data_IF_000226820515
#
_entry.id   IF_000226820515
#
_cell.length_a   1.000
_cell.length_b   1.000
_cell.length_c   1.000
_cell.angle_alpha   90.00
_cell.angle_beta   90.00
_cell.angle_gamma   90.00
#
_symmetry.space_group_name_H-M   'P 1'
#
loop_
_entity.id
_entity.type
_entity.pdbx_description
1 polymer ?
#
# COMPACT_ATOMS: atom_id res chain seq x y z
N UNK A 1 0.34 -1.44 -13.09
CA UNK A 1 -0.06 0.10 -13.10
C UNK A 1 0.99 1.07 -12.61
N UNK A 2 1.28 2.11 -14.11
CA UNK A 2 2.38 3.03 -14.12
C UNK A 2 1.87 4.43 -13.11
N UNK A 3 2.05 4.59 -12.11
CA UNK A 3 2.09 5.95 -10.99
C UNK A 3 2.84 7.37 -11.47
N UNK A 4 2.64 7.85 -12.50
CA UNK A 4 3.31 9.05 -12.63
C UNK A 4 3.31 10.10 -11.50
N UNK A 5 4.51 10.30 -11.26
CA UNK A 5 5.02 11.61 -10.38
C UNK A 5 5.77 10.84 -9.53
N UNK A 6 5.85 9.82 -9.40
CA UNK A 6 6.45 8.87 -7.93
C UNK A 6 8.39 8.56 -7.92
N UNK A 7 8.69 8.94 -8.42
CA UNK A 7 10.13 9.03 -9.41
C UNK A 7 10.72 9.33 -8.08
N UNK A 8 10.71 10.45 -6.63
CA UNK A 8 11.52 10.21 -5.96
C UNK A 8 11.16 10.91 -4.85
N UNK A 9 10.98 9.79 -4.11
CA UNK A 9 10.15 10.72 -2.40
C UNK A 9 9.65 9.49 -1.51
N UNK A 10 10.24 9.35 -0.08
CA UNK A 10 9.53 8.54 0.78
C UNK A 10 7.86 8.80 0.82
N UNK A 11 7.59 9.95 0.36
CA UNK A 11 5.81 10.35 0.60
C UNK A 11 4.94 9.66 -0.75
N UNK A 12 5.55 9.17 -1.49
CA UNK A 12 4.97 8.31 -3.16
C UNK A 12 4.85 6.67 -2.52
N UNK A 13 4.32 6.00 -1.90
CA UNK A 13 3.82 5.16 -1.68
C UNK A 13 2.96 4.23 -2.79
N UNK A 14 3.24 2.95 -3.16
CA UNK A 14 2.43 2.47 -4.35
C UNK A 14 0.93 2.16 -3.48
N UNK A 15 0.20 2.51 -3.91
CA UNK A 15 -1.57 2.89 -3.77
C UNK A 15 -2.22 1.17 -3.92
N UNK A 16 -1.42 0.69 -2.80
CA UNK A 16 -1.69 -0.80 -3.02
C UNK A 16 -2.26 -1.32 -1.74
N UNK A 17 -3.43 -1.99 -1.65
CA UNK A 17 -3.94 -2.72 -0.62
C UNK A 17 -3.08 -3.58 0.06
N UNK A 18 -2.18 -3.86 0.66
CA UNK A 18 -1.25 -5.01 1.43
C UNK A 18 -1.76 -6.13 1.49
N UNK A 19 -3.34 -5.93 2.15
CA UNK A 19 -3.87 -7.23 2.13
C UNK A 19 -4.38 -8.07 1.27
N UNK A 20 -4.22 -7.14 0.30
CA UNK A 20 -4.63 -7.74 -0.91
C UNK A 20 -3.64 -8.20 -2.19
N UNK A 21 -2.69 -9.05 -1.80
CA UNK A 21 -1.53 -9.23 -2.16
C UNK A 21 -1.23 -10.72 -1.96
N UNK A 22 -1.04 -11.73 -2.99
CA UNK A 22 -1.19 -13.26 -3.22
C UNK A 22 0.01 -13.47 -3.38
N UNK A 23 0.97 -12.70 -4.29
CA UNK A 23 2.09 -12.75 -4.36
C UNK A 23 2.98 -11.83 -4.92
N UNK A 24 4.76 -11.72 -4.36
CA UNK A 24 5.39 -11.08 -5.11
C UNK A 24 6.20 -11.41 -5.63
N UNK A 25 6.97 -10.98 -6.90
CA UNK A 25 7.80 -11.59 -8.04
C UNK A 25 8.76 -10.58 -8.57
N UNK A 26 10.25 -10.40 -7.94
CA UNK A 26 11.02 -9.86 -8.25
C UNK A 26 11.85 -9.85 -9.05
N UNK A 27 11.81 -10.02 -10.47
CA UNK A 27 12.55 -9.97 -11.47
C UNK A 27 13.31 -8.44 -11.42
N UNK A 28 14.83 -9.56 -11.55
CA UNK A 28 16.16 -8.56 -11.73
C UNK A 28 16.49 -8.63 -13.29
N UNK A 29 16.90 -7.02 -13.66
CA UNK A 29 17.43 -7.04 -14.75
C UNK A 29 16.79 -6.67 -15.98
N UNK A 30 17.04 -6.23 -17.03
CA UNK A 30 16.43 -5.30 -18.21
C UNK A 30 15.31 -6.57 -18.68
N UNK A 31 13.90 -5.80 -18.58
CA UNK A 31 12.87 -6.49 -18.71
C UNK A 31 11.98 -5.50 -20.16
N UNK A 32 12.67 -4.90 -20.06
CA UNK A 32 11.96 -3.35 -21.17
C UNK A 32 11.06 -4.64 -22.35
N UNK A 33 11.42 -5.75 -22.58
CA UNK A 33 10.64 -6.28 -23.92
C UNK A 33 9.07 -6.80 -23.16
N UNK A 34 8.98 -7.26 -22.20
CA UNK A 34 7.65 -7.74 -21.58
C UNK A 34 7.26 -6.24 -20.51
N UNK A 35 7.68 -5.97 -19.86
CA UNK A 35 6.86 -4.32 -18.72
C UNK A 35 7.15 -2.92 -19.29
N UNK A 36 7.65 -2.77 -20.24
CA UNK A 36 7.98 -1.43 -21.16
C UNK A 36 9.44 -1.14 -20.98
N UNK A 37 9.44 -0.09 -21.39
CA UNK A 37 11.20 1.13 -21.26
C UNK A 37 11.40 1.36 -19.75
N UNK A 38 10.49 1.20 -18.89
CA UNK A 38 10.49 1.80 -17.26
C UNK A 38 11.35 0.83 -16.64
N UNK A 39 11.39 -0.43 -17.33
CA UNK A 39 11.81 -1.75 -16.58
C UNK A 39 13.27 -2.22 -16.85
N UNK A 40 13.97 -0.89 -17.11
CA UNK A 40 15.76 -1.03 -17.21
C UNK A 40 16.25 -1.84 -15.91
N UNK A 41 15.92 -1.52 -14.81
CA UNK A 41 16.89 -2.33 -13.68
C UNK A 41 16.45 -3.34 -13.25
N UNK A 42 14.93 -3.97 -13.58
CA UNK A 42 13.94 -4.46 -13.11
C UNK A 42 12.50 -4.59 -13.10
N UNK A 43 11.77 -5.60 -12.45
CA UNK A 43 10.22 -5.19 -12.16
C UNK A 43 9.86 -5.69 -10.88
N UNK A 44 9.05 -5.80 -10.47
CA UNK A 44 7.84 -5.64 -9.05
C UNK A 44 6.69 -6.41 -9.70
N UNK A 45 6.63 -7.47 -9.94
CA UNK A 45 5.35 -8.36 -10.24
C UNK A 45 4.49 -8.59 -8.91
N UNK A 46 3.26 -7.58 -8.95
CA UNK A 46 2.67 -8.37 -7.35
C UNK A 46 1.25 -9.12 -8.01
N UNK A 47 0.98 -9.70 -8.07
CA UNK A 47 -0.81 -10.97 -8.20
C UNK A 47 -1.66 -10.59 -6.97
N UNK A 48 -2.64 -10.91 -7.34
CA UNK A 48 -3.88 -10.81 -6.35
C UNK A 48 -3.92 -12.43 -5.79
N UNK A 49 -3.90 -12.56 -4.74
CA UNK A 49 -4.71 -14.07 -4.35
C UNK A 49 -5.62 -15.02 -5.48
N UNK A 50 -5.14 -16.14 -4.87
CA UNK A 50 -5.87 -16.94 -6.39
C UNK A 50 -7.40 -17.12 -5.98
N UNK A 51 -7.70 -17.15 -7.47
CA UNK A 51 -9.32 -17.57 -7.06
C UNK A 51 -9.44 -18.82 -7.06
N UNK A 52 -10.53 -19.60 -6.69
CA UNK A 52 -10.77 -20.60 -5.87
C UNK A 52 -10.92 -21.46 -7.33
N UNK A 53 -10.77 -23.14 -7.44
CA UNK A 53 -11.04 -23.82 -8.46
C UNK A 53 -12.85 -24.09 -8.33
N UNK A 54 -13.30 -24.44 -7.57
CA UNK A 54 -14.28 -24.91 -6.70
C UNK A 54 -15.65 -23.96 -6.71
N UNK A 55 -16.52 -24.27 -6.75
CA UNK A 55 -17.61 -23.85 -6.14
C UNK A 55 -18.31 -23.35 -4.77
N UNK A 56 -17.71 -21.85 -4.00
CA UNK A 56 -17.32 -22.08 -2.75
C UNK A 56 -17.91 -20.30 -2.53
N UNK A 57 -18.46 -20.35 -1.17
CA UNK A 57 -18.72 -18.81 -0.58
C UNK A 57 -17.26 -19.11 0.64
N UNK A 58 -16.37 -18.10 0.82
CA UNK A 58 -15.03 -18.39 1.93
C UNK A 58 -15.08 -16.29 2.29
N UNK A 59 -14.61 -16.61 3.27
CA UNK A 59 -13.71 -15.20 3.76
C UNK A 59 -12.39 -15.25 4.83
N UNK A 60 -11.69 -14.14 4.58
CA UNK A 60 -10.66 -13.89 5.20
C UNK A 60 -10.82 -12.93 6.11
N UNK A 61 -10.64 -12.78 7.38
CA UNK A 61 -10.22 -11.93 8.50
C UNK A 61 -8.56 -12.15 8.98
N UNK A 62 -7.99 -10.80 8.33
CA UNK A 62 -6.48 -10.66 8.96
C UNK A 62 -6.60 -9.76 10.05
N UNK A 63 -5.73 -9.51 10.91
CA UNK A 63 -5.23 -9.02 12.00
C UNK A 63 -4.00 -8.73 12.45
N UNK A 64 -3.06 -7.55 12.01
CA UNK A 64 -1.79 -7.35 12.24
C UNK A 64 -1.57 -6.30 13.43
N UNK A 65 -0.79 -6.41 14.52
CA UNK A 65 0.35 -5.61 15.30
C UNK A 65 1.14 -5.28 15.45
N UNK A 66 2.11 -3.75 15.36
CA UNK A 66 3.41 -4.17 14.93
C UNK A 66 3.99 -3.04 16.38
N UNK A 67 4.67 -3.21 16.86
CA UNK A 67 4.98 -2.50 18.01
C UNK A 67 5.85 -1.41 17.90
N UNK A 68 6.30 -1.17 16.65
CA UNK A 68 7.54 -0.50 16.74
C UNK A 68 7.04 1.21 16.31
N UNK A 69 5.41 0.92 16.12
CA UNK A 69 4.93 2.39 16.17
C UNK A 69 3.66 2.53 16.12
N UNK A 70 3.40 1.19 17.46
CA UNK A 70 1.82 0.94 17.26
C UNK A 70 1.10 0.58 16.44
N UNK A 71 1.59 0.05 15.66
CA UNK A 71 0.62 0.05 14.33
C UNK A 71 -0.86 -1.10 14.65
N UNK A 72 -2.18 -0.96 14.76
CA UNK A 72 -2.90 -1.91 14.63
C UNK A 72 -3.85 -1.42 13.46
N UNK A 73 -3.61 -2.93 12.32
CA UNK A 73 -4.46 -3.47 11.38
C UNK A 73 -5.18 -4.36 11.02
N UNK A 74 -6.22 -4.58 10.23
CA UNK A 74 -7.38 -5.37 10.00
C UNK A 74 -7.72 -5.35 8.52
N UNK A 75 -8.05 -6.44 7.76
CA UNK A 75 -8.65 -6.65 6.73
C UNK A 75 -10.00 -7.72 6.96
N UNK A 76 -10.96 -7.72 6.46
CA UNK A 76 -11.94 -8.87 6.24
C UNK A 76 -12.23 -8.90 4.36
N UNK A 77 -12.18 -10.38 4.04
CA UNK A 77 -12.52 -10.46 2.73
C UNK A 77 -13.49 -11.29 2.62
N UNK A 78 -14.92 -11.36 1.81
CA UNK A 78 -15.61 -11.88 1.30
C UNK A 78 -15.63 -12.20 0.09
N UNK A 79 -15.95 -13.61 -0.38
CA UNK A 79 -15.64 -14.27 -1.55
C UNK A 79 -16.73 -15.29 -1.85
N UNK A 80 -17.26 -15.14 -3.51
CA UNK A 80 -18.39 -16.60 -3.65
C UNK A 80 -18.02 -16.71 -5.31
N UNK A 81 -17.71 -18.10 -5.35
CA UNK A 81 -16.61 -18.34 -6.22
C UNK A 81 -18.57 -19.16 -7.27
N UNK A 82 -18.75 -19.40 -8.02
CA UNK A 82 -20.04 -19.96 -8.38
C UNK A 82 -20.25 -20.20 -9.69
N UNK A 83 -20.01 -21.36 -10.43
CA UNK A 83 -20.07 -22.05 -11.66
C UNK A 83 -19.02 -21.04 -12.41
N UNK A 84 -19.46 -20.36 -13.54
CA UNK A 84 -18.06 -19.21 -14.31
C UNK A 84 -18.27 -17.77 -13.56
N UNK A 85 -18.58 -17.75 -12.12
CA UNK A 85 -18.77 -16.47 -11.66
C UNK A 85 -17.79 -16.57 -10.45
N UNK A 86 -17.19 -15.40 -10.86
CA UNK A 86 -16.35 -15.33 -9.15
C UNK A 86 -16.63 -13.30 -8.61
N UNK A 87 -16.86 -13.65 -7.62
CA UNK A 87 -17.39 -12.35 -6.52
C UNK A 87 -16.19 -12.17 -5.52
N UNK A 88 -15.89 -10.75 -5.11
CA UNK A 88 -14.82 -10.84 -4.30
C UNK A 88 -15.06 -9.15 -3.61
N UNK A 89 -15.41 -9.26 -2.43
CA UNK A 89 -14.94 -8.14 -1.53
C UNK A 89 -14.13 -8.00 -0.73
N UNK A 90 -13.32 -6.50 -0.97
CA UNK A 90 -12.93 -6.75 0.25
C UNK A 90 -12.87 -5.14 1.06
N UNK A 91 -12.33 -5.31 2.27
CA UNK A 91 -12.04 -4.02 3.35
C UNK A 91 -10.45 -3.93 3.93
N UNK A 92 -10.09 -3.31 3.84
CA UNK A 92 -8.81 -3.03 4.69
C UNK A 92 -8.67 -1.48 5.66
N UNK A 93 -8.35 -1.42 6.98
CA UNK A 93 -8.14 -0.36 7.58
C UNK A 93 -6.64 -0.55 8.41
N UNK A 94 -5.92 0.57 8.41
CA UNK A 94 -4.59 0.37 9.03
C UNK A 94 -4.88 1.86 9.99
N UNK A 95 -4.32 1.65 11.07
CA UNK A 95 -3.84 3.05 12.07
C UNK A 95 -2.42 2.64 12.56
N UNK A 96 -1.59 3.50 12.01
CA UNK A 96 -0.21 3.95 12.45
C UNK A 96 0.14 4.98 13.19
N UNK A 97 0.89 4.57 14.30
CA UNK A 97 1.58 6.38 15.04
C UNK A 97 2.77 6.38 14.71
N UNK A 98 3.43 7.46 15.62
CA UNK A 98 4.85 7.87 15.01
C UNK A 98 5.69 6.92 14.82
N UNK A 99 6.61 6.48 14.05
CA UNK A 99 7.69 5.86 14.15
C UNK A 99 9.17 6.07 15.13
N UNK A 100 9.29 4.87 15.94
CA UNK A 100 10.39 4.70 17.02
C UNK A 100 11.39 4.38 16.67
N UNK A 101 12.48 4.97 16.90
CA UNK A 101 13.76 5.03 16.61
C UNK A 101 14.82 4.21 17.56
N UNK A 102 15.83 3.61 18.03
CA UNK A 102 16.81 3.67 18.76
C UNK A 102 17.65 4.31 18.87
N UNK A 103 17.70 5.88 18.38
CA UNK A 103 18.59 6.87 18.28
C UNK A 103 17.48 8.17 18.87
N UNK A 104 18.83 8.91 19.91
CA UNK A 104 17.98 10.63 20.24
C UNK A 104 18.51 11.03 19.29
N UNK A 105 19.11 10.89 18.68
CA UNK A 105 19.60 11.59 17.26
C UNK A 105 19.97 11.53 16.11
N UNK A 106 19.49 12.01 14.99
CA UNK A 106 19.25 11.75 13.31
C UNK A 106 20.11 12.85 12.92
N UNK A 107 20.65 12.06 11.54
CA UNK A 107 21.31 13.05 10.87
C UNK A 107 20.55 13.42 9.50
N UNK A 108 20.28 14.45 8.81
CA UNK A 108 19.51 14.57 8.32
C UNK A 108 19.63 15.93 7.30
N UNK A 109 20.35 15.56 6.17
CA UNK A 109 20.73 16.88 5.06
C UNK A 109 22.54 17.27 5.93
N UNK A 110 23.18 16.38 6.60
CA UNK A 110 24.45 16.98 7.56
C UNK A 110 24.18 17.46 8.59
N UNK A 111 22.72 17.93 8.98
CA UNK A 111 22.75 18.38 10.09
C UNK A 111 21.92 17.46 11.34
N UNK A 112 22.69 17.18 12.55
CA UNK A 112 22.27 16.51 13.52
C UNK A 112 21.37 17.08 14.05
N UNK A 113 19.85 16.16 14.09
CA UNK A 113 18.58 16.58 14.87
C UNK A 113 18.62 16.03 15.67
N UNK A 114 18.14 16.44 16.97
CA UNK A 114 17.58 15.30 18.25
C UNK A 114 16.07 15.07 17.99
N UNK A 115 16.17 14.00 18.23
CA UNK A 115 14.80 13.45 18.34
C UNK A 115 14.11 13.31 20.08
N UNK A 116 13.23 13.88 20.25
CA UNK A 116 12.54 13.66 21.52
C UNK A 116 11.59 12.50 21.92
N UNK A 117 11.77 11.98 22.94
CA UNK A 117 10.91 10.61 23.01
C UNK A 117 11.51 9.28 22.20
N UNK A 118 12.97 9.66 21.33
CA UNK A 118 13.01 8.79 20.39
C UNK A 118 11.85 8.49 19.37
N UNK A 119 10.68 8.85 19.37
CA UNK A 119 9.54 8.85 18.37
C UNK A 119 10.17 9.79 17.06
N UNK A 120 9.52 9.64 15.59
CA UNK A 120 9.93 10.68 14.75
C UNK A 120 8.18 11.11 14.42
N UNK A 121 7.94 12.47 15.36
CA UNK A 121 7.05 13.00 15.37
C UNK A 121 6.48 13.12 13.60
N UNK A 122 5.12 13.04 13.57
CA UNK A 122 4.19 13.64 12.24
C UNK A 122 4.56 12.29 11.59
N UNK A 123 4.95 11.24 11.78
CA UNK A 123 5.00 10.17 10.64
C UNK A 123 3.48 9.02 10.89
N UNK A 124 2.80 9.20 12.06
CA UNK A 124 1.60 8.51 11.90
C UNK A 124 0.58 9.05 10.94
N UNK A 125 -0.30 7.87 10.81
CA UNK A 125 -1.13 7.46 9.96
C UNK A 125 -2.33 6.89 10.07
N UNK A 126 -3.30 7.11 8.60
CA UNK A 126 -3.98 6.02 8.31
C UNK A 126 -4.47 5.78 6.77
N UNK A 127 -4.55 4.23 6.58
CA UNK A 127 -4.63 3.50 5.51
C UNK A 127 -6.66 3.16 5.84
N UNK A 128 -7.13 3.39 4.67
CA UNK A 128 -8.45 2.69 4.48
C UNK A 128 -8.32 2.37 2.70
N UNK A 129 -8.78 0.62 2.74
CA UNK A 129 -8.94 0.24 1.14
C UNK A 129 -10.37 -0.25 1.20
N UNK A 130 -10.89 -0.17 0.01
CA UNK A 130 -12.30 -1.11 -0.07
C UNK A 130 -12.39 -1.79 -1.35
N UNK A 131 -12.04 -2.47 -1.91
CA UNK A 131 -12.28 -3.11 -3.38
C UNK A 131 -13.12 -3.75 -3.48
N UNK A 132 -13.69 -3.84 -4.91
CA UNK A 132 -14.77 -5.09 -5.22
C UNK A 132 -13.54 -5.59 -7.22
N UNK A 133 -14.18 -6.90 -6.90
CA UNK A 133 -13.26 -7.63 -7.87
C UNK A 133 -15.00 -9.00 -8.63
N UNK A 134 -14.99 -8.51 -9.85
CA UNK A 134 -15.99 -9.64 -10.42
C UNK A 134 -15.35 -10.22 -11.98
N UNK A 135 -15.54 -11.15 -12.26
CA UNK A 135 -14.89 -12.37 -12.90
C UNK A 135 -15.99 -13.10 -13.65
N UNK A 136 -15.77 -13.29 -14.58
CA UNK A 136 -16.54 -14.29 -15.39
C UNK A 136 -15.53 -14.83 -16.37
N UNK A 137 -15.73 -15.93 -16.14
CA UNK A 137 -14.89 -17.01 -17.06
C UNK A 137 -15.66 -18.51 -17.74
N UNK A 138 -15.91 -18.63 -18.82
CA UNK A 138 -16.52 -19.52 -19.63
C UNK A 138 -15.41 -20.19 -20.59
N UNK A 139 -15.26 -20.97 -20.86
CA UNK A 139 -14.48 -21.58 -22.02
C UNK A 139 -13.38 -20.64 -23.03
N UNK A 140 -13.51 -19.70 -23.41
CA UNK A 140 -13.27 -19.01 -24.38
C UNK A 140 -13.41 -17.68 -24.22
N UNK A 141 -13.92 -17.24 -23.33
CA UNK A 141 -14.35 -16.47 -22.40
C UNK A 141 -14.00 -15.62 -21.58
N UNK A 142 -13.37 -14.64 -21.12
CA UNK A 142 -12.58 -14.07 -19.55
C UNK A 142 -12.81 -12.63 -19.68
N UNK A 143 -13.83 -11.99 -18.72
CA UNK A 143 -14.22 -10.50 -18.92
C UNK A 143 -13.78 -10.61 -17.02
N UNK A 144 -12.89 -9.50 -16.62
CA UNK A 144 -12.62 -8.94 -15.26
C UNK A 144 -13.26 -7.46 -14.97
N UNK A 145 -13.40 -7.38 -14.06
CA UNK A 145 -14.01 -6.04 -13.74
C UNK A 145 -13.75 -5.88 -12.14
N UNK A 146 -12.76 -4.81 -12.21
CA UNK A 146 -12.20 -4.10 -10.18
C UNK A 146 -12.44 -2.60 -10.83
N UNK A 147 -13.14 -2.25 -9.25
CA UNK A 147 -13.34 -0.94 -8.82
C UNK A 147 -12.24 -1.31 -7.32
N UNK A 148 -11.51 -0.35 -7.05
CA UNK A 148 -11.06 -0.16 -5.83
C UNK A 148 -11.01 1.52 -5.30
N UNK A 149 -10.98 1.74 -3.78
CA UNK A 149 -10.38 3.21 -3.17
C UNK A 149 -9.55 2.79 -2.25
N UNK A 150 -8.62 3.61 -2.56
CA UNK A 150 -7.52 3.52 -1.25
C UNK A 150 -8.04 5.52 -0.83
N UNK A 151 -7.69 5.10 -0.08
CA UNK A 151 -7.33 7.08 1.20
C UNK A 151 -6.43 6.30 2.03
N UNK A 152 -5.57 7.33 1.95
CA UNK A 152 -4.40 7.72 2.98
C UNK A 152 -4.19 8.91 2.95
N UNK A 153 -4.04 8.91 4.53
CA UNK A 153 -3.88 10.02 5.38
C UNK A 153 -2.20 10.34 6.18
N UNK A 154 -1.41 10.60 5.65
CA UNK A 154 0.01 10.46 6.28
C UNK A 154 0.68 12.16 7.03
N UNK A 155 1.39 11.58 7.76
CA UNK A 155 1.67 12.52 8.61
C UNK A 155 2.88 13.03 7.65
N UNK A 156 4.06 13.65 7.42
CA UNK A 156 4.98 14.45 6.73
C UNK A 156 6.18 14.45 7.99
N UNK A 157 7.20 13.69 7.95
CA UNK A 157 8.43 14.66 8.72
C UNK A 157 9.73 15.32 7.83
N UNK A 158 9.37 16.66 8.84
CA UNK A 158 9.81 17.96 8.07
C UNK A 158 11.52 17.16 8.98
N UNK A 159 12.22 16.98 7.62
CA UNK A 159 13.70 16.86 7.78
C UNK A 159 14.46 18.12 7.47
N UNK A 160 14.18 19.17 7.47
CA UNK A 160 14.34 20.27 7.58
C UNK A 160 12.92 21.41 8.31
N UNK A 161 14.08 22.31 9.28
CA UNK A 161 13.03 23.47 9.92
C UNK A 161 12.09 24.13 8.58
N UNK A 162 11.45 23.95 8.56
CA UNK A 162 10.34 24.81 7.77
C UNK A 162 9.59 25.36 8.47
N UNK A 163 10.32 26.90 8.06
CA UNK A 163 9.58 28.44 8.66
C UNK A 163 8.69 27.94 8.64
N UNK A 164 7.49 28.47 9.75
CA UNK A 164 6.05 28.48 10.19
C UNK A 164 5.43 29.24 8.80
N UNK A 165 6.14 30.11 8.12
CA UNK A 165 4.95 30.99 7.32
C UNK A 165 4.70 30.24 6.03
N UNK A 166 5.41 29.47 5.73
CA UNK A 166 5.01 28.76 4.41
C UNK A 166 3.68 27.44 4.62
N UNK A 167 3.39 27.08 6.12
CA UNK A 167 2.26 26.28 6.46
C UNK A 167 0.79 26.82 6.33
N UNK A 168 0.90 28.00 6.20
CA UNK A 168 -0.31 28.75 6.11
C UNK A 168 -0.91 29.08 5.21
N UNK A 169 -0.22 29.08 3.64
CA UNK A 169 -0.82 29.19 2.70
C UNK A 169 -1.55 28.25 1.71
N UNK A 170 -2.25 26.83 2.44
CA UNK A 170 -2.59 25.48 2.00
C UNK A 170 -4.03 25.18 3.26
N UNK A 171 -4.31 26.42 3.88
CA UNK A 171 -5.76 25.78 4.82
C UNK A 171 -6.41 27.05 4.12
N UNK A 172 -7.11 27.02 2.68
CA UNK A 172 -7.96 27.86 2.38
C UNK A 172 -8.73 27.57 1.24
#
# INVERSE_FOLDING_TARGET
IKQEGQQWGADHGLELDAFNIGAVNVLKGPSSLLYGSDAMGGVIDITPPLIPSVDMLFGDVTLLGKSVNGTLAGSLMLGLKKNAWYAQIRYSEQHFGDYRIPADTIVYLTQKMPVYGRKLKNTAGIERNIGLFVQYQRKRYRADYSVSNVYQKTGFFPGAPVSYTHLRAHET
#
